data_IF_439129116406
#
_entry.id   IF_439129116406
#
_cell.length_a   1.000
_cell.length_b   1.000
_cell.length_c   1.000
_cell.angle_alpha   90.00
_cell.angle_beta   90.00
_cell.angle_gamma   90.00
#
_symmetry.space_group_name_H-M   'P 1'
#
loop_
_entity.id
_entity.type
_entity.pdbx_description
1 polymer ?
#
# COMPACT_ATOMS: atom_id res chain seq x y z
N UNK A 1 -14.30 -21.82 -23.36
CA UNK A 1 -14.03 -21.16 -22.52
C UNK A 1 -13.47 -19.85 -22.01
N UNK A 2 -14.29 -19.16 -21.35
CA UNK A 2 -14.75 -17.46 -21.43
C UNK A 2 -13.27 -17.07 -21.33
N UNK A 3 -12.72 -16.46 -21.79
CA UNK A 3 -11.41 -15.07 -21.57
C UNK A 3 -11.34 -14.83 -20.17
N UNK A 4 -12.15 -14.21 -19.42
CA UNK A 4 -12.70 -14.12 -18.37
C UNK A 4 -12.39 -14.98 -17.25
N UNK A 5 -12.28 -16.44 -17.29
CA UNK A 5 -12.76 -17.97 -16.39
C UNK A 5 -11.12 -17.38 -16.89
N UNK A 6 -10.35 -17.81 -17.63
CA UNK A 6 -8.64 -18.05 -18.07
C UNK A 6 -7.94 -17.11 -16.58
N UNK A 7 -8.56 -15.82 -16.97
CA UNK A 7 -7.80 -14.99 -16.09
C UNK A 7 -7.70 -14.89 -14.92
N UNK A 8 -8.96 -15.18 -14.33
CA UNK A 8 -9.62 -15.76 -13.13
C UNK A 8 -8.29 -16.95 -12.90
N UNK A 9 -8.83 -18.09 -13.50
CA UNK A 9 -7.62 -19.21 -13.22
C UNK A 9 -6.47 -18.96 -12.92
N UNK A 10 -5.48 -17.94 -13.71
CA UNK A 10 -4.40 -17.39 -13.76
C UNK A 10 -4.21 -16.51 -12.62
N UNK A 11 -4.81 -15.88 -12.07
CA UNK A 11 -4.23 -15.09 -10.77
C UNK A 11 -4.67 -15.79 -9.39
N UNK A 12 -5.58 -16.98 -9.48
CA UNK A 12 -5.87 -18.04 -8.87
C UNK A 12 -4.61 -18.58 -8.37
N UNK A 13 -3.94 -19.10 -9.50
CA UNK A 13 -2.81 -19.72 -9.58
C UNK A 13 -1.56 -19.09 -8.88
N UNK A 14 -1.57 -17.37 -9.23
CA UNK A 14 -0.79 -16.71 -8.70
C UNK A 14 -0.83 -16.32 -7.45
N UNK A 15 -2.01 -16.48 -6.78
CA UNK A 15 -2.39 -16.39 -5.41
C UNK A 15 -2.05 -17.96 -4.33
N UNK A 16 -1.74 -18.74 -5.06
CA UNK A 16 -1.31 -20.29 -4.65
C UNK A 16 0.04 -20.28 -4.60
N UNK A 17 1.05 -19.71 -5.52
CA UNK A 17 2.21 -19.28 -6.17
C UNK A 17 2.90 -18.44 -4.66
N UNK A 18 1.86 -17.25 -4.29
CA UNK A 18 2.23 -16.51 -3.46
C UNK A 18 1.95 -17.02 -1.67
N UNK A 19 1.22 -18.02 -1.72
CA UNK A 19 0.87 -18.87 -0.67
C UNK A 19 1.90 -19.68 -0.53
N UNK A 20 1.84 -20.28 -1.32
CA UNK A 20 3.29 -21.47 -1.41
C UNK A 20 4.49 -20.72 -0.66
N UNK A 21 4.91 -19.39 -1.11
CA UNK A 21 6.49 -18.86 -1.28
C UNK A 21 6.27 -18.33 0.24
N UNK A 22 4.89 -17.67 1.05
CA UNK A 22 4.67 -17.23 2.46
C UNK A 22 4.91 -18.84 3.48
N UNK A 23 4.75 -20.16 2.94
CA UNK A 23 5.05 -21.07 4.09
C UNK A 23 6.13 -21.30 3.85
N UNK A 24 6.09 -22.18 5.23
CA UNK A 24 7.57 -22.86 5.67
C UNK A 24 7.88 -23.84 4.86
N UNK A 25 6.53 -24.70 4.65
CA UNK A 25 6.43 -26.26 3.59
C UNK A 25 6.46 -25.40 2.32
N UNK A 26 6.77 -25.08 0.96
CA UNK A 26 6.54 -25.22 0.09
C UNK A 26 6.20 -26.02 -0.73
N UNK A 27 5.23 -25.89 -2.00
CA UNK A 27 5.14 -26.60 -3.07
C UNK A 27 5.86 -26.69 -3.89
N UNK A 28 6.44 -28.01 -4.46
CA UNK A 28 7.16 -28.33 -5.49
C UNK A 28 6.81 -28.08 -6.84
N UNK A 29 5.68 -27.78 -7.13
CA UNK A 29 5.11 -27.77 -8.38
C UNK A 29 5.69 -26.13 -8.38
N UNK A 30 6.06 -24.96 -7.82
CA UNK A 30 6.34 -23.84 -7.83
C UNK A 30 7.86 -23.29 -7.80
N UNK A 31 8.53 -24.91 -7.71
CA UNK A 31 10.30 -24.48 -7.38
C UNK A 31 10.58 -23.54 -7.51
N UNK A 32 10.50 -23.61 -9.79
CA UNK A 32 10.90 -22.76 -10.20
C UNK A 32 10.34 -21.21 -10.05
N UNK A 33 9.58 -20.83 -10.16
CA UNK A 33 8.58 -19.78 -9.47
C UNK A 33 9.48 -19.13 -7.95
N UNK A 34 9.36 -20.03 -7.45
CA UNK A 34 9.51 -19.68 -5.58
C UNK A 34 11.38 -19.06 -5.66
N UNK A 35 12.35 -19.77 -6.25
CA UNK A 35 13.43 -19.16 -6.61
C UNK A 35 13.52 -18.22 -6.66
N UNK A 36 12.92 -18.15 -8.27
CA UNK A 36 12.80 -16.86 -8.74
C UNK A 36 12.17 -14.99 -8.30
N UNK A 37 11.09 -15.51 -7.24
CA UNK A 37 10.79 -14.79 -6.52
C UNK A 37 11.80 -14.34 -5.02
N UNK A 38 12.28 -15.37 -4.79
CA UNK A 38 13.12 -15.61 -3.51
C UNK A 38 14.69 -14.23 -3.92
N UNK A 39 14.66 -14.24 -5.06
CA UNK A 39 16.15 -13.34 -5.77
C UNK A 39 15.61 -12.23 -6.22
N UNK A 40 14.26 -12.25 -6.67
CA UNK A 40 13.85 -10.83 -7.19
C UNK A 40 13.67 -9.98 -5.65
N UNK A 41 12.95 -10.67 -4.63
CA UNK A 41 12.93 -10.54 -3.71
C UNK A 41 14.32 -9.72 -2.73
N UNK A 42 15.10 -10.05 -2.68
CA UNK A 42 16.57 -9.59 -2.16
C UNK A 42 17.00 -8.41 -2.91
N UNK A 43 16.38 -8.37 -4.67
CA UNK A 43 16.57 -7.57 -5.28
C UNK A 43 16.25 -6.30 -4.44
N UNK A 44 14.79 -6.44 -4.67
CA UNK A 44 13.75 -5.39 -4.39
C UNK A 44 14.06 -4.63 -2.99
N UNK A 45 14.30 -5.25 -1.88
CA UNK A 45 14.84 -4.88 -0.81
C UNK A 45 16.53 -4.12 -1.31
N UNK A 46 17.18 -4.47 -1.70
CA UNK A 46 18.60 -3.83 -2.15
C UNK A 46 18.62 -2.29 -2.84
N UNK A 47 17.60 -2.07 -3.46
CA UNK A 47 16.80 -1.44 -4.69
C UNK A 47 16.31 -0.50 -3.66
N UNK A 48 14.98 -0.49 -2.82
CA UNK A 48 14.49 0.04 -2.13
C UNK A 48 14.49 -0.31 -0.50
N UNK A 49 15.49 0.26 0.33
CA UNK A 49 15.54 -0.63 1.78
C UNK A 49 14.02 -0.19 2.42
N UNK A 50 13.11 0.65 1.92
CA UNK A 50 11.61 0.54 2.49
C UNK A 50 10.95 -0.98 2.60
N UNK A 51 11.19 -1.48 1.51
CA UNK A 51 10.66 -2.80 1.16
C UNK A 51 11.60 -3.95 1.89
N UNK A 52 11.39 -4.16 3.09
CA UNK A 52 11.87 -5.40 3.81
C UNK A 52 11.84 -6.44 3.42
N UNK A 53 12.20 -7.44 3.86
CA UNK A 53 11.80 -8.57 3.67
C UNK A 53 10.04 -9.17 3.63
N UNK A 54 10.22 -8.47 5.41
CA UNK A 54 9.04 -8.80 6.00
C UNK A 54 7.76 -8.14 5.60
N UNK A 55 8.08 -6.79 5.31
CA UNK A 55 6.80 -5.84 4.81
C UNK A 55 6.47 -6.41 2.99
N UNK A 56 7.79 -6.68 2.16
CA UNK A 56 7.37 -8.32 1.24
C UNK A 56 6.27 -8.81 0.95
N UNK A 57 6.90 -9.82 2.30
CA UNK A 57 5.94 -11.12 2.55
C UNK A 57 4.66 -10.76 3.24
N UNK A 58 4.42 -9.84 3.59
CA UNK A 58 3.27 -9.03 4.43
C UNK A 58 2.17 -9.02 3.44
N UNK A 59 2.88 -7.73 2.13
CA UNK A 59 1.93 -8.09 1.22
C UNK A 59 1.94 -8.81 -0.02
N UNK A 60 2.63 -9.86 0.06
CA UNK A 60 2.57 -11.08 -0.87
C UNK A 60 1.74 -12.07 0.03
N UNK A 61 1.88 -12.10 1.28
CA UNK A 61 0.11 -13.01 1.87
C UNK A 61 -0.47 -12.42 1.73
N UNK A 62 -0.79 -10.92 1.82
CA UNK A 62 -2.34 -10.33 1.99
C UNK A 62 -3.03 -10.71 0.30
N UNK A 63 -2.02 -10.60 -0.58
CA UNK A 63 -2.67 -10.96 -1.87
C UNK A 63 -3.15 -12.45 -2.24
N UNK A 64 -2.07 -13.24 -1.52
CA UNK A 64 -2.45 -14.57 -1.48
C UNK A 64 -3.80 -14.96 -0.94
N UNK A 65 -4.52 -14.00 -0.15
CA UNK A 65 -5.53 -14.33 0.05
C UNK A 65 -6.92 -13.97 -0.52
N UNK A 66 -6.55 -12.97 -0.57
CA UNK A 66 -7.77 -12.27 -1.99
C UNK A 66 -7.74 -12.47 -3.19
N UNK A 67 -6.48 -13.36 -3.89
CA UNK A 67 -6.54 -14.01 -4.89
C UNK A 67 -6.97 -15.49 -4.89
N UNK A 68 -7.50 -15.66 -3.85
CA UNK A 68 -8.28 -16.83 -3.56
C UNK A 68 -9.76 -17.01 -4.67
N UNK A 69 -9.55 -17.99 -5.55
CA UNK A 69 -10.04 -18.24 -6.98
C UNK A 69 -11.73 -17.80 -6.52
N UNK A 70 -11.89 -18.34 -5.30
CA UNK A 70 -13.76 -18.07 -4.52
C UNK A 70 -13.81 -15.97 -4.45
N UNK A 71 -12.70 -15.84 -4.43
CA UNK A 71 -12.88 -13.89 -3.59
C UNK A 71 -12.95 -13.43 -5.03
N UNK A 72 -11.98 -13.88 -6.02
CA UNK A 72 -12.42 -13.05 -7.41
C UNK A 72 -13.72 -13.48 -7.88
N UNK A 73 -13.93 -14.25 -7.89
CA UNK A 73 -15.66 -14.62 -8.66
C UNK A 73 -16.58 -13.98 -7.47
N UNK A 74 -16.74 -13.97 -6.51
CA UNK A 74 -17.63 -12.95 -5.47
C UNK A 74 -17.26 -11.45 -5.56
N UNK A 75 -16.07 -11.45 -6.14
CA UNK A 75 -15.88 -9.96 -6.27
C UNK A 75 -16.37 -9.42 -7.62
N UNK A 76 -16.10 -10.15 -9.10
CA UNK A 76 -16.50 -9.82 -10.11
C UNK A 76 -17.70 -10.55 -10.91
N UNK A 77 -18.71 -11.28 -9.56
CA UNK A 77 -19.76 -11.10 -10.04
C UNK A 77 -20.78 -9.73 -9.58
N UNK A 78 -20.09 -9.04 -8.62
CA UNK A 78 -20.84 -7.10 -8.49
C UNK A 78 -20.61 -6.40 -9.26
N UNK A 79 -19.72 -6.89 -10.78
CA UNK A 79 -20.06 -5.80 -11.70
C UNK A 79 -20.25 -6.46 -13.13
N UNK A 80 -20.88 -5.97 -13.94
CA UNK A 80 -20.72 -6.51 -15.89
C UNK A 80 -19.34 -5.95 -16.61
N UNK A 81 -19.00 -7.21 -15.99
CA UNK A 81 -17.23 -7.37 -16.51
C UNK A 81 -17.42 -7.29 -18.12
N UNK A 82 -17.19 -6.47 -18.67
CA UNK A 82 -16.88 -6.22 -20.25
C UNK A 82 -15.18 -6.16 -20.39
N UNK A 83 -15.14 -7.36 -22.29
CA UNK A 83 -14.22 -6.78 -22.79
C UNK A 83 -13.75 -5.45 -23.09
N UNK A 84 -11.92 -5.46 -22.79
CA UNK A 84 -11.99 -3.93 -23.42
C UNK A 84 -10.72 -3.93 -24.06
N UNK A 85 -10.51 -5.27 -24.86
CA UNK A 85 -9.34 -5.41 -25.68
C UNK A 85 -8.92 -4.29 -26.42
N UNK A 86 -9.66 -3.95 -27.02
CA UNK A 86 -9.67 -2.80 -28.41
C UNK A 86 -9.26 -1.49 -27.63
N UNK A 87 -9.19 -1.52 -26.03
CA UNK A 87 -8.57 -0.21 -25.39
C UNK A 87 -7.33 -0.29 -24.66
N UNK A 88 -6.86 0.88 -24.49
CA UNK A 88 -5.75 1.02 -23.92
C UNK A 88 -5.62 1.79 -22.45
N UNK A 89 -5.45 1.23 -21.12
CA UNK A 89 -5.67 1.65 -20.00
C UNK A 89 -4.03 2.28 -19.60
N UNK A 90 -3.75 3.80 -19.36
CA UNK A 90 -2.35 3.98 -18.44
C UNK A 90 -2.62 4.08 -17.32
N UNK A 91 -1.44 3.50 -16.68
CA UNK A 91 -1.33 2.97 -15.47
C UNK A 91 0.04 3.99 -14.89
N UNK A 92 -0.13 4.37 -13.91
CA UNK A 92 1.00 5.46 -13.38
C UNK A 92 0.81 5.31 -11.72
N UNK A 93 1.91 3.75 -11.60
CA UNK A 93 2.35 3.41 -10.17
C UNK A 93 2.42 4.27 -9.00
N UNK A 94 2.48 4.57 -7.71
CA UNK A 94 3.23 4.83 -6.53
C UNK A 94 3.80 3.22 -6.07
N UNK A 95 5.07 3.87 -5.26
CA UNK A 95 6.22 2.80 -5.17
C UNK A 95 6.53 2.93 -4.04
N UNK A 96 5.59 3.53 -2.93
CA UNK A 96 5.74 3.92 -1.31
C UNK A 96 5.92 2.11 -0.71
N UNK A 97 4.86 1.39 -0.97
CA UNK A 97 4.81 -0.26 -0.42
C UNK A 97 4.79 -0.96 -1.46
N UNK A 98 5.28 -2.30 -1.05
CA UNK A 98 5.37 -2.96 -1.98
C UNK A 98 4.07 -3.49 -2.60
N UNK A 99 3.79 -4.00 -4.25
CA UNK A 99 3.20 -3.97 -5.00
C UNK A 99 1.57 -3.17 -4.78
N UNK A 100 1.94 -1.98 -4.25
CA UNK A 100 0.73 -0.83 -3.95
C UNK A 100 -0.10 -0.78 -5.31
N UNK A 101 0.08 -0.99 -6.44
CA UNK A 101 0.06 -0.40 -8.01
C UNK A 101 -0.96 -1.69 -8.41
N UNK A 102 -0.58 -2.90 -7.62
CA UNK A 102 -0.85 -4.21 -8.19
C UNK A 102 -2.56 -3.78 -8.34
N UNK A 103 -3.59 -3.54 -7.66
CA UNK A 103 -4.95 -3.74 -7.33
C UNK A 103 -5.43 -3.22 -8.82
N UNK A 104 -4.59 -1.78 -9.22
CA UNK A 104 -5.30 -1.59 -10.93
C UNK A 104 -4.95 -2.01 -12.33
N UNK A 105 -3.65 -2.33 -11.82
CA UNK A 105 -3.24 -3.55 -12.64
C UNK A 105 -4.07 -4.95 -12.61
N UNK A 106 -4.50 -5.37 -11.77
CA UNK A 106 -5.54 -6.21 -11.41
C UNK A 106 -7.14 -6.13 -12.15
N UNK A 107 -7.50 -5.06 -11.66
CA UNK A 107 -8.48 -4.37 -12.39
C UNK A 107 -8.65 -4.17 -13.87
N UNK A 108 -7.42 -3.81 -14.67
CA UNK A 108 -6.99 -4.25 -16.26
C UNK A 108 -7.32 -5.28 -16.35
N UNK A 109 -6.37 -6.27 -15.43
CA UNK A 109 -6.18 -7.53 -16.21
C UNK A 109 -7.77 -8.47 -16.37
N UNK A 110 -8.32 -7.57 -15.25
CA UNK A 110 -10.02 -8.52 -15.47
C UNK A 110 -10.93 -8.18 -16.40
N UNK A 111 -10.61 -6.81 -16.57
CA UNK A 111 -11.73 -6.28 -17.54
C UNK A 111 -10.57 -6.56 -19.38
N UNK A 112 -9.33 -6.79 -19.26
CA UNK A 112 -8.90 -7.09 -20.72
C UNK A 112 -7.92 -6.05 -21.35
N UNK A 113 -7.66 -4.54 -20.79
CA UNK A 113 -7.11 -3.91 -21.07
C UNK A 113 -6.11 -4.64 -21.79
N UNK A 114 -5.07 -3.30 -22.98
CA UNK A 114 -4.06 -3.29 -22.83
C UNK A 114 -3.62 -2.10 -21.96
N UNK A 115 -2.25 -2.78 -21.54
CA UNK A 115 -1.56 -1.30 -20.85
C UNK A 115 -0.63 -1.05 -20.39
N UNK A 116 -0.63 0.41 -20.44
CA UNK A 116 0.60 1.37 -21.01
C UNK A 116 0.80 1.45 -18.71
N UNK A 117 1.76 0.92 -18.27
CA UNK A 117 1.89 0.92 -16.66
C UNK A 117 3.24 1.83 -16.63
N UNK A 118 3.63 3.03 -15.78
CA UNK A 118 4.42 3.63 -15.55
C UNK A 118 4.74 3.08 -14.48
N UNK A 119 5.86 2.58 -13.90
CA UNK A 119 6.52 1.81 -12.94
C UNK A 119 6.84 2.98 -12.01
N UNK A 120 7.07 3.54 -10.49
CA UNK A 120 7.70 4.01 -9.87
C UNK A 120 8.97 3.54 -9.84
N UNK A 121 10.07 4.64 -9.36
CA UNK A 121 11.25 4.57 -9.26
C UNK A 121 11.66 3.50 -8.48
N UNK A 122 10.84 3.29 -7.33
CA UNK A 122 11.01 2.68 -5.76
C UNK A 122 10.45 1.51 -6.53
N UNK A 123 9.57 0.92 -6.95
CA UNK A 123 9.14 -0.45 -7.13
C UNK A 123 8.74 -1.02 -8.84
N UNK A 124 10.04 -1.13 -9.32
CA UNK A 124 10.54 -1.58 -10.73
C UNK A 124 10.71 -2.72 -10.54
N UNK A 125 10.22 -4.10 -9.67
CA UNK A 125 10.96 -5.18 -9.53
C UNK A 125 9.89 -6.26 -9.42
N UNK A 126 8.45 -6.14 -8.39
CA UNK A 126 7.50 -7.36 -8.25
C UNK A 126 6.65 -6.89 -9.47
N UNK A 127 6.02 -6.41 -9.75
CA UNK A 127 5.30 -5.89 -11.04
C UNK A 127 5.78 -6.72 -12.47
N UNK A 128 6.55 -6.64 -12.69
CA UNK A 128 7.68 -6.94 -13.97
C UNK A 128 6.90 -9.06 -14.07
N UNK A 129 7.47 -9.20 -12.33
CA UNK A 129 8.08 -10.55 -12.58
C UNK A 129 6.80 -11.36 -12.10
N UNK A 130 5.68 -10.41 -11.87
CA UNK A 130 4.40 -11.02 -12.02
C UNK A 130 3.56 -10.69 -13.04
N UNK A 131 3.88 -10.51 -14.08
CA UNK A 131 3.85 -10.27 -15.61
C UNK A 131 4.14 -11.68 -16.15
N UNK A 132 5.79 -11.62 -15.68
CA UNK A 132 6.28 -13.09 -16.54
C UNK A 132 5.50 -14.40 -15.52
N UNK A 133 5.26 -14.47 -14.46
CA UNK A 133 4.23 -15.25 -13.86
C UNK A 133 2.69 -15.57 -14.51
N UNK A 134 1.92 -14.54 -14.77
CA UNK A 134 0.89 -14.81 -15.48
C UNK A 134 1.22 -14.85 -16.75
N UNK A 135 2.27 -14.74 -17.95
CA UNK A 135 2.48 -14.82 -19.05
C UNK A 135 2.99 -16.86 -18.86
N UNK A 136 3.38 -16.86 -18.32
CA UNK A 136 3.65 -18.50 -18.22
C UNK A 136 2.32 -19.26 -18.21
N UNK A 137 1.33 -18.95 -17.74
CA UNK A 137 -0.33 -19.48 -17.67
C UNK A 137 -0.95 -19.07 -18.97
N UNK A 138 -0.39 -17.97 -19.23
CA UNK A 138 -1.59 -17.13 -20.47
C UNK A 138 -0.55 -16.58 -21.71
N UNK A 139 -0.26 -17.54 -22.55
CA UNK A 139 1.02 -16.60 -23.57
C UNK A 139 0.49 -15.87 -24.26
N UNK A 140 0.77 -15.14 -24.26
CA UNK A 140 0.50 -13.81 -25.25
C UNK A 140 -0.01 -12.17 -24.47
N UNK A 141 -0.09 -12.65 -23.36
CA UNK A 141 -0.99 -11.90 -22.26
C UNK A 141 0.49 -10.68 -22.15
N UNK A 142 1.44 -11.11 -21.85
CA UNK A 142 2.75 -10.11 -21.95
C UNK A 142 2.67 -8.96 -23.39
N UNK A 143 2.18 -9.14 -24.33
CA UNK A 143 1.99 -8.59 -25.42
C UNK A 143 1.11 -7.55 -25.10
N UNK A 144 0.40 -7.24 -24.01
CA UNK A 144 -0.70 -6.22 -23.84
C UNK A 144 -0.31 -5.64 -22.39
N UNK A 145 0.74 -6.02 -22.42
CA UNK A 145 1.55 -5.03 -21.07
C UNK A 145 2.81 -4.40 -21.74
N UNK A 146 2.87 -2.82 -21.49
CA UNK A 146 3.89 -2.24 -21.73
C UNK A 146 4.14 -1.28 -20.78
N UNK A 147 5.64 -1.95 -20.54
CA UNK A 147 6.43 -0.82 -19.42
C UNK A 147 7.23 0.24 -19.54
N UNK A 148 6.85 1.46 -19.87
CA UNK A 148 6.98 2.81 -20.03
C UNK A 148 8.24 3.68 -18.86
N UNK A 149 8.89 4.47 -19.76
CA UNK A 149 8.90 5.21 -18.73
C UNK A 149 9.19 6.87 -19.14
N UNK A 150 8.96 7.23 -20.90
CA UNK A 150 8.72 8.56 -21.10
C UNK A 150 7.56 8.68 -20.75
N UNK A 151 6.59 10.26 -21.04
CA UNK A 151 5.39 10.47 -21.16
C UNK A 151 4.77 9.51 -21.58
N UNK A 152 3.05 9.60 -21.05
CA UNK A 152 2.03 8.33 -21.78
C UNK A 152 1.79 8.82 -22.61
N UNK A 153 1.45 8.33 -23.87
CA UNK A 153 0.34 8.43 -25.04
C UNK A 153 -0.23 7.30 -25.77
N UNK A 154 -1.25 7.50 -26.17
CA UNK A 154 -2.20 6.30 -27.34
C UNK A 154 -3.08 6.16 -26.00
N UNK A 155 -3.43 6.42 -25.04
CA UNK A 155 -4.31 5.44 -24.25
C UNK A 155 -5.80 5.97 -24.05
N UNK A 156 -7.08 5.32 -23.78
CA UNK A 156 -7.90 5.70 -23.54
C UNK A 156 -8.35 6.11 -21.96
N UNK A 157 -8.13 6.11 -21.16
CA UNK A 157 -7.96 6.27 -19.88
C UNK A 157 -6.93 6.05 -19.21
N UNK A 158 -7.12 7.08 -18.13
CA UNK A 158 -5.80 6.53 -16.83
C UNK A 158 -5.73 6.32 -15.71
N UNK A 159 -4.88 5.36 -14.93
CA UNK A 159 -5.43 5.76 -13.32
C UNK A 159 -3.87 5.83 -12.80
N UNK A 160 -4.35 6.90 -11.98
CA UNK A 160 -2.95 7.67 -11.43
C UNK A 160 -2.91 7.52 -10.36
N UNK A 161 -1.74 7.15 -8.79
CA UNK A 161 -1.50 7.41 -7.48
C UNK A 161 -0.45 7.66 -7.45
N UNK A 162 -0.54 8.77 -6.67
CA UNK A 162 0.94 9.84 -6.25
C UNK A 162 0.73 10.85 -5.14
N UNK A 163 1.67 11.13 -4.85
CA UNK A 163 1.88 12.91 -3.97
C UNK A 163 1.09 13.46 -4.40
N UNK A 164 0.57 14.46 -3.50
CA UNK A 164 -0.19 15.92 -3.50
C UNK A 164 0.65 16.95 -4.69
N UNK A 165 1.56 17.21 -4.92
CA UNK A 165 2.31 17.44 -5.91
C UNK A 165 2.04 17.01 -6.98
N UNK A 166 2.67 15.65 -6.97
CA UNK A 166 2.06 14.81 -8.17
C UNK A 166 0.73 15.00 -8.88
N UNK A 167 -0.33 14.95 -7.87
CA UNK A 167 -1.81 15.23 -8.12
C UNK A 167 -2.00 16.05 -8.99
N UNK A 168 -1.45 17.55 -8.22
CA UNK A 168 -1.47 18.74 -9.79
C UNK A 168 -1.13 18.28 -10.69
N UNK A 169 -0.25 17.79 -11.17
CA UNK A 169 0.65 17.53 -12.38
C UNK A 169 -0.53 16.63 -13.56
N UNK A 170 -1.09 15.49 -13.03
CA UNK A 170 -1.92 14.55 -13.27
C UNK A 170 -3.03 15.41 -13.76
N UNK A 171 -3.85 16.10 -12.67
CA UNK A 171 -4.78 16.84 -13.50
C UNK A 171 -4.86 17.82 -14.19
N UNK A 172 -3.58 18.37 -14.38
CA UNK A 172 -2.92 19.14 -16.04
C UNK A 172 -2.88 18.11 -16.99
N UNK A 173 -2.20 16.84 -16.93
CA UNK A 173 -2.10 16.59 -18.34
C UNK A 173 -2.95 15.44 -18.53
N UNK A 174 -3.43 15.37 -17.49
CA UNK A 174 -4.63 14.14 -18.32
C UNK A 174 -6.15 14.76 -18.14
N UNK A 175 -6.35 15.90 -18.14
CA UNK A 175 -7.41 16.84 -18.14
C UNK A 175 -8.68 16.12 -19.57
N UNK A 176 -8.01 15.64 -20.50
CA UNK A 176 -8.98 15.76 -21.64
C UNK A 176 -9.00 13.96 -21.89
N UNK A 177 -8.34 13.51 -20.83
CA UNK A 177 -8.95 11.74 -20.70
C UNK A 177 -9.92 11.45 -19.22
N UNK A 178 -10.45 10.23 -19.28
CA UNK A 178 -11.22 9.75 -18.92
C UNK A 178 -10.31 9.40 -17.93
N UNK A 179 -9.86 9.80 -16.60
CA UNK A 179 -9.44 9.63 -15.47
C UNK A 179 -9.78 9.54 -14.06
N UNK A 180 -8.99 8.40 -13.70
CA UNK A 180 -9.36 8.46 -11.66
C UNK A 180 -7.79 8.46 -11.38
N UNK A 181 -7.35 9.54 -10.56
CA UNK A 181 -6.49 10.13 -10.26
C UNK A 181 -7.19 10.34 -8.76
N UNK A 182 -5.78 9.40 -8.09
CA UNK A 182 -5.74 9.23 -6.03
C UNK A 182 -4.39 10.45 -5.84
N UNK A 183 -4.89 11.02 -5.08
CA UNK A 183 -4.47 11.64 -4.16
C UNK A 183 -3.90 11.41 -2.73
N UNK A 184 -2.74 11.71 -1.97
CA UNK A 184 -2.42 11.08 -0.68
C UNK A 184 -3.89 11.05 0.11
N UNK A 185 -3.95 10.16 1.33
CA UNK A 185 -4.69 10.04 2.40
C UNK A 185 -4.04 9.31 3.16
N UNK A 186 -4.80 9.64 4.27
CA UNK A 186 -4.65 9.80 6.10
C UNK A 186 -5.84 9.18 6.65
N UNK A 187 -5.15 7.68 7.49
CA UNK A 187 -5.97 7.46 8.12
C UNK A 187 -6.03 7.73 9.78
N UNK A 188 -7.16 8.10 10.41
CA UNK A 188 -7.47 8.14 11.32
C UNK A 188 -8.23 7.32 12.62
N UNK A 189 -7.51 7.30 13.64
CA UNK A 189 -8.34 6.34 14.78
C UNK A 189 -9.07 6.72 16.01
N UNK A 190 -9.87 6.78 16.54
CA UNK A 190 -10.73 7.44 17.60
C UNK A 190 -10.55 6.56 18.68
N UNK A 191 -10.31 7.25 19.70
CA UNK A 191 -9.95 6.19 20.60
C UNK A 191 -11.17 7.26 21.97
N UNK A 192 -11.49 6.24 22.83
CA UNK A 192 -12.77 6.73 24.01
C UNK A 192 -12.19 6.65 25.18
N UNK A 193 -10.94 5.61 25.60
CA UNK A 193 -9.99 5.75 27.08
C UNK A 193 -10.55 4.87 27.58
N UNK A 194 -11.69 3.70 26.72
CA UNK A 194 -11.44 2.94 27.14
C UNK A 194 -10.83 1.45 26.41
N UNK A 195 -10.29 1.64 25.59
CA UNK A 195 -9.57 0.60 25.08
C UNK A 195 -8.65 -0.39 25.62
N UNK A 196 -8.98 -1.92 24.95
CA UNK A 196 -8.20 -3.30 25.97
C UNK A 196 -6.83 -3.30 25.65
N UNK A 197 -5.86 -3.46 25.89
CA UNK A 197 -4.72 -3.37 25.52
C UNK A 197 -4.31 -3.93 24.32
N UNK A 198 -5.39 -5.37 23.61
CA UNK A 198 -5.31 -5.97 22.41
C UNK A 198 -5.37 -4.78 21.47
N UNK A 199 -6.52 -4.14 21.66
CA UNK A 199 -7.45 -2.44 20.69
C UNK A 199 -6.02 -1.97 20.71
N UNK A 200 -5.17 -1.29 21.28
CA UNK A 200 -3.55 -0.39 21.30
C UNK A 200 -2.95 -1.42 20.89
N UNK A 201 -2.50 -2.64 20.97
CA UNK A 201 -1.69 -3.39 20.60
C UNK A 201 -1.91 -3.51 18.91
N UNK A 202 -3.25 -4.06 18.61
CA UNK A 202 -3.91 -3.64 17.26
C UNK A 202 -3.82 -2.26 16.34
N UNK A 203 -3.91 -1.19 16.85
CA UNK A 203 -3.74 0.34 16.68
C UNK A 203 -2.37 0.30 16.24
N UNK A 204 -1.42 -0.02 17.32
CA UNK A 204 0.08 -0.41 16.95
C UNK A 204 0.45 -1.12 15.74
N UNK A 205 -0.26 -2.19 14.90
CA UNK A 205 0.28 -2.66 13.65
C UNK A 205 -0.62 -1.11 12.42
N UNK A 206 -1.57 -0.43 12.67
CA UNK A 206 -2.30 0.33 11.77
C UNK A 206 -1.26 1.45 11.50
N UNK A 207 -0.24 1.77 12.96
CA UNK A 207 0.48 2.55 13.23
C UNK A 207 2.07 2.30 12.27
N UNK A 208 2.71 1.04 12.87
CA UNK A 208 3.66 1.15 12.50
C UNK A 208 4.33 -0.08 11.52
N UNK A 209 3.23 -0.78 10.56
CA UNK A 209 3.46 -1.18 9.11
C UNK A 209 3.41 -0.76 8.20
N UNK A 210 4.69 -0.58 7.58
CA UNK A 210 5.09 -0.39 6.25
C UNK A 210 5.80 0.62 7.02
N UNK A 211 6.28 0.82 7.89
CA UNK A 211 6.89 2.42 8.31
C UNK A 211 5.59 3.19 8.45
N UNK A 212 4.20 3.17 8.43
CA UNK A 212 3.36 4.45 8.60
C UNK A 212 3.38 4.98 7.39
N UNK A 213 3.81 4.52 6.42
CA UNK A 213 3.33 5.08 4.48
C UNK A 213 2.75 5.13 4.03
N UNK A 214 1.88 3.97 4.70
CA UNK A 214 0.43 3.51 3.83
C UNK A 214 -0.79 4.44 3.89
N UNK A 215 -1.55 4.51 2.88
CA UNK A 215 -2.31 5.46 3.05
C UNK A 215 -3.56 5.07 3.95
N UNK A 216 -3.42 3.64 4.45
CA UNK A 216 -4.12 3.30 5.26
C UNK A 216 -3.66 2.63 7.44
N UNK A 217 -2.33 3.22 7.11
CA UNK A 217 -1.49 3.80 8.39
C UNK A 217 -2.35 5.27 9.06
N UNK A 218 -2.58 4.90 10.39
CA UNK A 218 -3.08 5.52 11.23
C UNK A 218 -2.15 6.92 11.43
N UNK A 219 -1.93 8.51 11.03
CA UNK A 219 -1.53 8.77 11.24
C UNK A 219 -1.60 10.45 12.35
N UNK A 220 -2.77 9.94 12.41
CA UNK A 220 -3.58 10.67 13.75
C UNK A 220 -4.55 10.02 14.36
N UNK A 221 -4.87 10.54 15.54
CA UNK A 221 -5.65 10.38 16.75
C UNK A 221 -6.43 10.98 17.18
N UNK A 222 -7.53 10.76 17.83
CA UNK A 222 -8.33 11.75 18.40
C UNK A 222 -8.76 11.12 19.66
N UNK A 223 -8.48 11.76 20.64
CA UNK A 223 -8.12 11.21 21.93
C UNK A 223 -9.63 12.14 23.31
N UNK A 224 -10.42 11.73 24.27
CA UNK A 224 -11.11 12.41 24.66
C UNK A 224 -9.61 13.16 25.84
N UNK A 225 -10.68 14.73 26.85
CA UNK A 225 -9.51 15.62 27.00
C UNK A 225 -8.64 14.46 28.45
N UNK A 226 -7.44 14.89 28.52
CA UNK A 226 -6.65 13.89 29.82
C UNK A 226 -6.30 12.54 29.53
N UNK A 227 -6.82 12.41 27.63
CA UNK A 227 -5.93 11.07 27.59
C UNK A 227 -5.07 10.92 28.35
N UNK A 228 -4.65 9.51 28.34
CA UNK A 228 -3.68 8.88 29.30
C UNK A 228 -2.42 8.24 28.03
N UNK A 229 -1.73 8.33 27.24
CA UNK A 229 -1.04 8.05 26.15
C UNK A 229 0.06 7.09 26.78
N UNK A 230 0.53 6.81 28.37
CA UNK A 230 1.35 5.95 28.69
C UNK A 230 0.75 4.63 28.35
N UNK A 231 -0.96 4.70 28.52
CA UNK A 231 -1.69 3.33 28.44
C UNK A 231 -1.09 2.85 26.70
N UNK A 232 -1.18 3.60 25.67
CA UNK A 232 -0.57 3.59 24.11
C UNK A 232 1.00 3.02 23.95
N UNK A 233 1.40 4.19 24.88
CA UNK A 233 2.83 3.44 24.49
C UNK A 233 3.27 2.27 25.46
N UNK A 234 2.89 1.71 26.17
CA UNK A 234 2.94 0.76 26.93
C UNK A 234 2.50 -0.64 25.76
N UNK A 235 1.49 -0.26 25.49
CA UNK A 235 0.99 -1.25 24.27
C UNK A 235 1.37 -1.50 23.12
N UNK A 236 2.13 -0.34 22.80
CA UNK A 236 3.43 -0.77 21.64
C UNK A 236 4.50 -0.87 21.47
N UNK A 237 4.62 -1.00 22.93
CA UNK A 237 6.14 -1.19 22.81
C UNK A 237 6.83 -2.34 22.51
N UNK A 238 5.91 -3.23 21.71
CA UNK A 238 6.89 -4.16 21.37
C UNK A 238 7.11 -4.48 19.91
N UNK A 239 6.60 -2.78 19.29
CA UNK A 239 7.19 -2.09 17.70
C UNK A 239 8.51 -1.32 18.24
N UNK A 240 9.48 -1.24 19.24
CA UNK A 240 10.39 -0.73 19.51
C UNK A 240 11.47 -0.69 18.60
N UNK A 241 11.68 -1.87 18.11
CA UNK A 241 12.69 -2.52 17.69
C UNK A 241 13.17 -2.04 15.70
N UNK A 242 11.70 -0.96 14.95
CA UNK A 242 11.30 0.02 14.29
C UNK A 242 12.71 0.78 13.93
N UNK A 243 13.04 1.09 15.26
CA UNK A 243 13.76 2.69 15.35
C UNK A 243 15.67 1.69 14.84
N UNK A 244 15.41 0.35 14.88
CA UNK A 244 17.11 0.15 14.25
C UNK A 244 17.17 -0.26 12.64
N UNK A 245 15.93 0.34 12.07
CA UNK A 245 15.69 0.56 10.38
C UNK A 245 16.23 2.14 10.29
N UNK A 246 17.29 2.18 9.57
CA UNK A 246 18.28 3.55 9.36
C UNK A 246 17.22 4.78 8.78
N UNK A 247 16.60 4.56 7.75
CA UNK A 247 15.82 5.50 7.49
C UNK A 247 14.50 6.53 8.57
N UNK A 248 14.22 4.88 9.45
CA UNK A 248 13.30 5.12 9.85
C UNK A 248 13.56 5.40 11.30
N UNK A 249 14.65 6.08 11.70
CA UNK A 249 15.48 6.62 12.46
C UNK A 249 16.21 7.64 12.30
N UNK A 250 16.70 8.14 10.87
CA UNK A 250 16.69 9.18 10.15
C UNK A 250 15.51 10.07 10.34
N UNK A 251 14.38 9.63 10.01
CA UNK A 251 13.17 10.57 10.18
C UNK A 251 12.58 10.86 11.71
N UNK A 252 13.15 10.14 12.54
CA UNK A 252 12.75 10.16 14.02
C UNK A 252 13.78 11.75 14.04
N UNK A 253 14.72 10.83 13.98
CA UNK A 253 16.01 11.96 14.87
C UNK A 253 15.68 13.13 14.10
N UNK A 254 15.50 13.44 12.96
CA UNK A 254 15.33 14.69 11.73
C UNK A 254 13.83 15.32 12.41
N UNK A 255 12.85 14.89 12.65
CA UNK A 255 11.73 15.30 12.92
C UNK A 255 11.88 15.44 14.66
N UNK A 256 12.58 14.94 15.41
CA UNK A 256 12.45 15.70 16.51
C UNK A 256 13.64 17.29 16.64
N UNK A 257 14.59 16.94 15.73
CA UNK A 257 15.34 17.90 15.86
C UNK A 257 14.82 19.38 15.20
N UNK A 258 13.56 19.52 14.45
CA UNK A 258 12.41 20.09 14.04
C UNK A 258 11.71 20.87 14.85
N UNK A 259 11.52 19.42 15.48
CA UNK A 259 10.29 19.96 16.53
C UNK A 259 10.63 20.89 17.59
N UNK A 260 11.76 20.50 17.98
CA UNK A 260 12.87 21.08 19.18
C UNK A 260 13.37 22.46 18.72
N UNK A 261 13.82 22.90 17.61
CA UNK A 261 14.35 24.19 17.15
C UNK A 261 12.96 24.66 17.10
N UNK A 262 11.90 24.22 16.87
CA UNK A 262 10.37 25.12 16.51
C UNK A 262 9.60 25.50 17.53
N UNK A 263 10.45 24.80 19.04
CA UNK A 263 9.90 24.75 20.79
C UNK A 263 8.40 24.45 20.43
N UNK A 264 8.12 23.16 19.54
CA UNK A 264 7.23 22.61 19.69
C UNK A 264 7.01 21.27 20.81
N UNK A 265 5.72 21.12 21.31
CA UNK A 265 5.62 20.67 22.15
C UNK A 265 5.27 19.32 22.09
N UNK A 266 5.92 17.76 22.24
CA UNK A 266 5.39 16.60 21.66
C UNK A 266 5.91 15.49 23.12
N UNK A 267 5.51 14.25 23.14
CA UNK A 267 5.48 13.14 23.82
C UNK A 267 6.61 11.82 23.05
N UNK A 268 7.31 11.34 23.44
CA UNK A 268 7.62 10.13 22.82
C UNK A 268 8.60 9.05 24.08
N UNK A 269 8.53 8.21 23.25
CA UNK A 269 8.92 6.60 23.62
C UNK A 269 10.04 5.92 23.05
N UNK A 270 11.00 7.09 22.53
CA UNK A 270 12.67 6.56 21.49
C UNK A 270 12.14 5.79 20.66
N UNK A 271 11.01 5.78 19.76
CA UNK A 271 10.81 5.21 18.74
C UNK A 271 9.61 5.95 17.91
N UNK A 272 8.65 6.68 18.82
CA UNK A 272 7.54 7.70 18.25
C UNK A 272 7.43 8.84 18.96
N UNK A 273 7.08 9.69 17.93
CA UNK A 273 6.48 11.14 18.75
C UNK A 273 5.27 11.46 18.76
N UNK A 274 4.58 11.56 19.93
CA UNK A 274 3.05 12.07 19.74
C UNK A 274 2.68 13.80 20.23
N UNK A 275 2.45 14.40 19.04
CA UNK A 275 2.18 15.88 18.75
C UNK A 275 0.71 15.99 18.71
N UNK A 276 0.10 17.17 19.15
CA UNK A 276 -1.09 17.78 19.16
C UNK A 276 -1.04 18.86 18.05
N UNK A 277 -2.05 18.74 16.76
CA UNK A 277 -1.99 18.74 15.57
C UNK A 277 -3.15 18.46 14.77
N UNK A 278 -3.43 20.08 14.07
CA UNK A 278 -4.59 19.87 12.95
C UNK A 278 -4.65 19.08 12.15
N UNK A 279 -3.96 18.83 11.74
CA UNK A 279 -3.04 18.20 10.25
C UNK A 279 -3.58 16.68 10.62
N UNK A 280 -4.42 16.19 9.32
CA UNK A 280 -4.68 14.36 9.08
C UNK A 280 -3.17 13.45 8.91
N UNK A 281 -2.22 14.49 8.40
CA UNK A 281 -1.06 13.47 7.93
C UNK A 281 0.45 13.92 8.58
N UNK A 282 0.92 12.53 9.72
CA UNK A 282 1.97 13.17 10.21
C UNK A 282 2.92 12.37 9.49
N UNK A 283 4.49 13.27 9.51
CA UNK A 283 5.50 12.61 9.26
C UNK A 283 5.67 11.01 9.20
N UNK A 284 6.88 10.90 9.03
CA UNK A 284 7.43 9.07 9.34
C UNK A 284 7.76 9.43 10.83
N UNK A 285 7.39 8.60 11.89
CA UNK A 285 7.88 8.50 12.93
C UNK A 285 7.39 9.49 14.28
N UNK A 286 6.03 9.75 13.76
CA UNK A 286 5.22 11.21 14.44
C UNK A 286 3.74 10.59 14.26
N UNK A 287 3.30 10.59 15.36
CA UNK A 287 1.58 10.19 15.09
C UNK A 287 0.92 11.78 15.79
N UNK A 288 -0.05 12.50 14.86
CA UNK A 288 -0.44 13.61 15.70
C UNK A 288 -1.81 12.84 16.41
N UNK A 289 -1.94 14.09 16.97
CA UNK A 289 -3.62 13.76 17.66
C UNK A 289 -4.01 15.21 18.83
N UNK A 290 -5.36 14.87 18.50
CA UNK A 290 -6.30 16.04 18.79
C UNK A 290 -7.64 15.49 19.86
N UNK A 291 -7.25 16.33 20.88
CA UNK A 291 -8.26 16.50 22.07
C UNK A 291 -9.85 16.29 21.36
N UNK A 292 -11.44 15.76 21.70
CA UNK A 292 -12.65 16.00 21.61
C UNK A 292 -13.42 15.92 22.68
N UNK A 293 -14.31 16.39 22.62
CA UNK A 293 -15.38 17.22 23.82
C UNK A 293 -16.32 15.52 23.29
N UNK A 294 -16.98 15.73 22.33
CA UNK A 294 -17.96 14.34 22.17
C UNK A 294 -17.46 13.71 20.82
N UNK A 295 -18.05 12.56 20.58
CA UNK A 295 -18.17 11.66 19.15
C UNK A 295 -19.01 12.54 17.82
N UNK A 296 -20.12 13.21 18.55
CA UNK A 296 -21.14 13.61 17.77
C UNK A 296 -20.63 14.62 17.31
N UNK A 297 -19.60 15.74 17.85
CA UNK A 297 -18.81 17.36 17.57
C UNK A 297 -17.55 16.40 16.04
N UNK A 298 -16.64 15.30 16.80
CA UNK A 298 -16.02 14.98 15.46
C UNK A 298 -16.86 14.30 14.10
N UNK A 299 -17.51 14.08 14.14
CA UNK A 299 -18.48 13.18 12.98
C UNK A 299 -19.13 14.97 12.24
N UNK A 300 -19.26 16.06 13.13
CA UNK A 300 -19.85 16.87 12.61
C UNK A 300 -18.97 18.15 11.53
N UNK A 301 -17.39 17.56 12.31
CA UNK A 301 -15.74 18.03 11.93
C UNK A 301 -15.32 17.90 10.86
N UNK A 302 -15.47 16.52 9.62
CA UNK A 302 -15.39 15.58 9.46
C UNK A 302 -15.92 15.35 8.19
N UNK A 303 -17.51 15.83 8.63
CA UNK A 303 -18.22 16.23 6.95
C UNK A 303 -18.28 17.31 6.23
#
# INVERSE_FOLDING_TARGET
MNTLDKRINALSQLGKLLESLCKSKKDSSYDFWIKKFEKQIILAHQFNNWFTKNYIFLALNHWSKELCENNIILWTKQYEIKDCSDKTVAIIMAGNLPLVGFHDFLCAMLLNYNCLIKLSSDDKILIPLIVDFIESLLPGFKNKIKFVEKPLKNFHGVIATGSDSSFKHFEYYFKNYPRLLRKNRHSIAILDGNESERDLKNLGKDIFNYFGMGCRSVSKIFVPKNYNFDLLFNAIYDFRDIINHNRYANNYDYNKAVYLMSEQKFIENGFLMIKEDDKLGSPIACLFYENYNSISELQKKNQ
#
